data_IF_529939617968
#
_entry.id   IF_529939617968
#
_cell.length_a   1.000
_cell.length_b   1.000
_cell.length_c   1.000
_cell.angle_alpha   90.00
_cell.angle_beta   90.00
_cell.angle_gamma   90.00
#
_symmetry.space_group_name_H-M   'P 1'
#
loop_
_entity.id
_entity.type
_entity.pdbx_description
1 polymer ?
#
# COMPACT_ATOMS: atom_id res chain seq x y z
N UNK A 1 16.13 7.15 -36.70
CA UNK A 1 17.23 5.96 -37.10
C UNK A 1 17.74 5.42 -35.61
N UNK A 2 18.37 5.99 -34.55
CA UNK A 2 18.59 5.69 -33.63
C UNK A 2 17.37 5.02 -33.03
N UNK A 3 16.44 5.22 -32.73
CA UNK A 3 15.33 4.27 -32.03
C UNK A 3 14.85 2.97 -32.97
N UNK A 4 14.87 2.87 -34.35
CA UNK A 4 14.95 1.59 -35.04
C UNK A 4 16.30 0.82 -34.50
N UNK A 5 17.41 1.47 -34.35
CA UNK A 5 18.91 0.72 -34.16
C UNK A 5 18.61 -0.39 -32.99
N UNK A 6 18.29 0.94 -31.89
CA UNK A 6 17.44 0.06 -30.59
C UNK A 6 16.46 -0.86 -30.55
N UNK A 7 15.58 -1.13 -31.40
CA UNK A 7 14.81 -1.69 -31.93
C UNK A 7 15.51 -3.30 -32.23
N UNK A 8 16.17 -3.20 -33.41
CA UNK A 8 17.12 -4.16 -33.74
C UNK A 8 17.69 -4.56 -32.91
N UNK A 9 18.18 -3.98 -32.09
CA UNK A 9 19.23 -4.48 -30.99
C UNK A 9 18.61 -5.24 -29.46
N UNK A 10 17.50 -4.89 -29.97
CA UNK A 10 16.60 -5.55 -29.04
C UNK A 10 16.16 -7.27 -29.25
N UNK A 11 15.66 -7.14 -30.44
CA UNK A 11 15.40 -8.30 -31.28
C UNK A 11 16.33 -9.36 -31.10
N UNK A 12 17.77 -8.80 -31.41
CA UNK A 12 18.93 -9.48 -31.57
C UNK A 12 19.74 -10.21 -29.87
N UNK A 13 19.42 -9.57 -29.34
CA UNK A 13 19.31 -9.62 -27.60
C UNK A 13 18.35 -10.86 -27.12
N UNK A 14 17.20 -11.20 -28.11
CA UNK A 14 16.45 -11.77 -27.62
C UNK A 14 16.58 -13.10 -27.92
N UNK A 15 17.79 -13.10 -28.83
CA UNK A 15 17.87 -14.22 -29.44
C UNK A 15 19.25 -14.65 -28.63
N UNK A 16 20.20 -13.86 -28.54
CA UNK A 16 21.80 -13.79 -27.86
C UNK A 16 21.66 -14.20 -26.48
N UNK A 17 21.04 -13.40 -25.83
CA UNK A 17 20.49 -13.19 -24.38
C UNK A 17 20.16 -14.35 -23.81
N UNK A 18 19.49 -14.95 -23.91
CA UNK A 18 19.32 -16.47 -23.60
C UNK A 18 20.37 -16.88 -22.54
N UNK A 19 19.91 -16.45 -21.40
CA UNK A 19 21.14 -18.26 -20.14
C UNK A 19 20.79 -19.07 -19.48
N UNK A 20 21.45 -20.24 -19.58
CA UNK A 20 21.13 -21.20 -18.82
C UNK A 20 21.13 -21.16 -17.68
N UNK A 21 20.24 -21.46 -17.26
CA UNK A 21 20.02 -21.63 -15.61
C UNK A 21 20.05 -22.97 -14.50
N UNK A 22 20.89 -22.68 -14.21
CA UNK A 22 21.53 -24.29 -13.33
C UNK A 22 20.20 -24.47 -12.05
N UNK A 23 19.56 -25.15 -11.55
CA UNK A 23 18.59 -25.37 -10.80
C UNK A 23 19.03 -26.64 -9.90
N UNK A 24 19.21 -26.69 -8.61
CA UNK A 24 19.52 -28.43 -7.85
C UNK A 24 18.56 -29.20 -8.22
N UNK A 25 19.02 -30.37 -8.51
CA UNK A 25 17.80 -31.50 -8.54
C UNK A 25 16.72 -31.40 -7.55
N UNK A 26 16.97 -31.29 -6.47
CA UNK A 26 16.48 -31.14 -5.34
C UNK A 26 15.44 -30.70 -5.56
N UNK A 27 14.96 -29.63 -6.81
CA UNK A 27 13.47 -28.79 -7.04
C UNK A 27 12.40 -30.03 -7.84
N UNK A 28 13.11 -30.76 -8.85
CA UNK A 28 12.44 -31.87 -9.51
C UNK A 28 11.06 -32.65 -8.13
N UNK A 29 11.32 -32.76 -7.31
CA UNK A 29 10.94 -33.58 -5.80
C UNK A 29 10.81 -32.92 -5.06
N UNK A 30 10.87 -31.50 -4.74
CA UNK A 30 9.99 -30.62 -3.79
C UNK A 30 8.69 -30.52 -4.03
N UNK A 31 8.10 -30.51 -2.91
CA UNK A 31 6.99 -30.47 -2.27
C UNK A 31 6.47 -29.26 -1.47
N UNK A 32 5.52 -28.58 -1.91
CA UNK A 32 5.02 -27.35 -1.49
C UNK A 32 5.24 -27.29 0.01
N UNK A 33 6.20 -26.70 1.07
CA UNK A 33 5.97 -26.85 2.28
C UNK A 33 4.81 -25.11 2.22
N UNK A 34 4.53 -25.09 1.83
CA UNK A 34 3.56 -23.95 1.96
C UNK A 34 2.51 -23.90 2.67
N UNK A 35 2.60 -24.10 4.13
CA UNK A 35 1.24 -24.10 5.02
C UNK A 35 0.55 -23.25 4.73
N UNK A 36 -0.75 -22.80 4.19
CA UNK A 36 -1.76 -22.10 3.86
C UNK A 36 -1.78 -21.22 5.08
N UNK A 37 -1.28 -19.72 4.72
CA UNK A 37 -1.23 -18.55 6.19
C UNK A 37 -3.04 -18.93 6.34
N UNK A 38 -2.97 -18.67 7.25
CA UNK A 38 -4.15 -18.14 7.99
C UNK A 38 -4.36 -17.12 7.82
N UNK A 39 -4.98 -16.49 7.34
CA UNK A 39 -5.47 -14.87 7.02
C UNK A 39 -6.66 -14.13 8.04
N UNK A 40 -7.98 -15.28 7.92
CA UNK A 40 -9.53 -14.43 8.72
C UNK A 40 -9.86 -15.87 8.46
N UNK A 41 -10.96 -16.01 9.88
CA UNK A 41 -12.65 -17.01 9.93
C UNK A 41 -13.37 -15.69 9.56
N UNK A 42 -13.32 -14.92 9.09
CA UNK A 42 -14.47 -14.33 8.49
C UNK A 42 -15.17 -14.86 7.14
N UNK A 43 -16.34 -15.55 7.81
CA UNK A 43 -17.42 -15.90 6.80
C UNK A 43 -16.91 -15.89 5.39
N UNK A 44 -17.31 -14.39 5.05
CA UNK A 44 -17.15 -14.10 3.80
C UNK A 44 -15.89 -14.32 3.15
N UNK A 45 -14.96 -13.73 3.96
CA UNK A 45 -13.19 -14.09 3.02
C UNK A 45 -13.43 -15.76 2.85
N UNK A 46 -13.77 -16.24 3.79
CA UNK A 46 -14.11 -17.69 3.83
C UNK A 46 -14.85 -18.61 2.40
N UNK A 47 -15.59 -17.81 2.46
CA UNK A 47 -16.34 -18.99 1.36
C UNK A 47 -16.71 -18.12 0.02
N UNK A 48 -16.24 -16.72 0.11
CA UNK A 48 -15.98 -16.05 -1.29
C UNK A 48 -14.91 -15.40 -1.59
N UNK A 49 -14.04 -15.09 -0.66
CA UNK A 49 -12.98 -14.56 -1.24
C UNK A 49 -11.68 -15.13 -1.72
N UNK A 50 -11.61 -15.72 -0.68
CA UNK A 50 -10.75 -17.02 -0.84
C UNK A 50 -10.71 -17.81 -1.67
N UNK A 51 -11.58 -18.14 -2.28
CA UNK A 51 -12.28 -18.96 -3.67
C UNK A 51 -11.62 -18.25 -4.50
N UNK A 52 -11.94 -17.00 -4.85
CA UNK A 52 -11.47 -16.18 -6.09
C UNK A 52 -10.22 -15.81 -5.80
N UNK A 53 -9.39 -15.55 -4.89
CA UNK A 53 -8.19 -15.22 -4.37
C UNK A 53 -7.29 -16.50 -5.14
N UNK A 54 -7.66 -17.79 -4.75
CA UNK A 54 -7.25 -18.82 -5.14
C UNK A 54 -7.63 -19.40 -6.25
N UNK A 55 -8.14 -18.32 -7.43
CA UNK A 55 -8.58 -18.96 -8.99
C UNK A 55 -9.67 -19.81 -8.69
N UNK A 56 -10.57 -19.69 -7.94
CA UNK A 56 -11.84 -21.25 -8.21
C UNK A 56 -12.27 -20.46 -7.97
N UNK A 57 -13.13 -19.47 -8.62
CA UNK A 57 -14.49 -18.78 -8.15
C UNK A 57 -15.65 -18.81 -9.00
N UNK A 58 -15.08 -19.81 -10.34
CA UNK A 58 -15.74 -20.66 -10.91
C UNK A 58 -16.74 -21.95 -10.44
N UNK A 59 -16.30 -22.30 -9.11
CA UNK A 59 -16.65 -23.30 -8.03
C UNK A 59 -17.82 -22.95 -7.38
N UNK A 60 -18.03 -21.31 -7.13
CA UNK A 60 -18.85 -20.29 -6.41
C UNK A 60 -20.36 -20.90 -7.19
N UNK A 61 -21.26 -21.09 -6.22
CA UNK A 61 -22.58 -20.82 -6.83
C UNK A 61 -22.83 -19.58 -7.09
N UNK A 62 -23.42 -19.15 -8.03
CA UNK A 62 -24.53 -17.54 -8.08
C UNK A 62 -24.67 -17.21 -6.83
N UNK A 63 -25.96 -18.22 -6.26
CA UNK A 63 -26.34 -17.51 -5.04
C UNK A 63 -25.39 -16.82 -4.22
N UNK A 64 -24.20 -17.33 -4.23
CA UNK A 64 -23.49 -16.19 -3.38
C UNK A 64 -22.61 -14.75 -3.81
N UNK A 65 -23.28 -14.38 -5.24
CA UNK A 65 -23.08 -13.55 -5.20
C UNK A 65 -24.72 -12.62 -5.22
N UNK A 66 -24.11 -11.68 -4.61
CA UNK A 66 -25.52 -10.45 -4.51
C UNK A 66 -26.33 -10.19 -5.64
N UNK A 67 -27.49 -10.38 -5.09
CA UNK A 67 -28.46 -9.89 -6.92
C UNK A 67 -28.33 -8.67 -7.60
N UNK A 68 -27.99 -7.61 -7.07
CA UNK A 68 -27.68 -6.09 -6.57
C UNK A 68 -26.04 -5.90 -6.93
N UNK A 69 -25.33 -7.30 -7.28
CA UNK A 69 -23.95 -6.90 -7.71
C UNK A 69 -23.22 -6.08 -6.10
N UNK A 70 -23.90 -5.95 -5.40
CA UNK A 70 -23.07 -5.43 -4.12
C UNK A 70 -21.88 -6.30 -3.32
N UNK A 71 -20.48 -5.48 -3.24
CA UNK A 71 -19.47 -6.14 -3.03
C UNK A 71 -19.03 -5.90 -1.75
N UNK A 72 -19.20 -6.05 -0.76
CA UNK A 72 -18.60 -5.50 0.99
C UNK A 72 -17.36 -4.69 0.79
N UNK A 73 -17.14 -3.56 1.40
CA UNK A 73 -15.79 -2.91 1.60
C UNK A 73 -14.66 -3.22 2.25
N UNK A 74 -13.66 -2.52 2.27
CA UNK A 74 -12.23 -3.46 2.93
C UNK A 74 -11.73 -4.80 2.70
N UNK A 75 -12.68 -5.36 1.42
CA UNK A 75 -11.75 -6.78 1.49
C UNK A 75 -10.10 -6.78 0.92
N UNK A 76 -9.34 -5.47 0.77
CA UNK A 76 -7.61 -5.68 0.77
C UNK A 76 -7.12 -6.03 2.02
N UNK A 77 -7.48 -5.75 2.76
CA UNK A 77 -7.69 -6.36 4.47
C UNK A 77 -6.76 -7.50 4.30
N UNK A 78 -7.77 -8.91 3.23
CA UNK A 78 -7.00 -10.00 3.03
C UNK A 78 -6.39 -9.98 2.09
N UNK A 79 -5.64 -9.61 1.23
CA UNK A 79 -4.84 -9.46 0.37
C UNK A 79 -3.50 -8.55 0.52
N UNK A 80 -2.80 -8.80 0.91
CA UNK A 80 -1.60 -7.93 1.32
C UNK A 80 -0.67 -8.57 0.65
N UNK A 81 0.12 -8.38 -1.27
CA UNK A 81 1.41 -8.78 -1.54
C UNK A 81 1.84 -8.22 -1.37
N UNK A 82 2.37 -7.06 -1.29
CA UNK A 82 4.01 -6.44 -0.67
C UNK A 82 4.34 -6.59 -2.75
N UNK A 83 4.25 -5.81 -3.52
CA UNK A 83 4.58 -5.76 -4.67
C UNK A 83 5.10 -4.89 -4.97
N UNK A 84 5.89 -3.95 -4.60
CA UNK A 84 6.38 -3.05 -4.67
C UNK A 84 8.15 -3.07 -3.91
N UNK A 85 9.44 -2.96 -5.23
CA UNK A 85 10.51 -3.13 -4.74
C UNK A 85 10.89 -2.17 -3.63
N UNK A 86 10.43 -1.17 -3.65
CA UNK A 86 10.59 0.06 -2.55
C UNK A 86 8.96 0.75 -2.73
N UNK A 87 9.17 1.48 -1.69
CA UNK A 87 8.00 2.14 -0.58
C UNK A 87 8.42 3.34 -0.21
N UNK A 88 7.43 4.10 -0.27
CA UNK A 88 7.44 5.97 0.13
C UNK A 88 7.77 5.67 1.86
N UNK A 89 8.46 6.48 2.31
CA UNK A 89 8.85 6.57 4.21
C UNK A 89 8.61 7.81 4.23
N UNK A 90 8.30 8.79 4.93
CA UNK A 90 8.08 9.69 5.41
C UNK A 90 8.86 10.52 6.18
N UNK A 91 9.02 11.45 5.89
CA UNK A 91 10.33 12.34 6.63
C UNK A 91 9.38 13.66 7.71
N UNK A 92 8.97 13.57 8.69
CA UNK A 92 8.25 14.40 9.05
C UNK A 92 8.67 16.27 9.12
N UNK A 93 9.89 15.99 8.93
CA UNK A 93 10.40 17.62 9.45
C UNK A 93 10.18 18.50 8.24
N UNK A 94 10.54 17.56 6.81
CA UNK A 94 10.28 18.25 5.80
C UNK A 94 8.98 18.52 4.75
N UNK A 95 7.82 18.02 6.01
CA UNK A 95 6.55 17.87 5.60
C UNK A 95 5.74 19.04 5.84
N UNK A 96 5.09 19.44 4.97
CA UNK A 96 4.16 20.60 4.72
C UNK A 96 2.81 19.91 5.19
N UNK A 97 2.28 19.08 5.47
CA UNK A 97 0.86 18.80 5.52
C UNK A 97 -0.16 19.12 4.22
N UNK A 98 0.04 19.19 3.42
CA UNK A 98 -0.14 19.66 1.87
C UNK A 98 -1.29 17.97 1.70
N UNK A 99 -1.74 17.13 1.62
CA UNK A 99 -1.77 16.02 1.59
C UNK A 99 -1.50 15.60 -0.26
N UNK A 100 -0.73 16.28 -0.73
CA UNK A 100 -1.08 15.50 -2.18
C UNK A 100 -0.48 14.28 -2.59
N UNK A 101 0.32 13.51 -1.20
CA UNK A 101 1.10 12.47 -2.18
C UNK A 101 -0.69 11.62 -1.68
N UNK A 102 -1.41 12.41 -0.78
CA UNK A 102 -2.42 11.02 -0.40
C UNK A 102 -3.68 11.01 -1.76
N UNK A 103 -3.76 12.44 -2.11
CA UNK A 103 -4.64 12.61 -3.45
C UNK A 103 -4.41 11.90 -4.71
N UNK A 104 -3.04 11.83 -4.95
CA UNK A 104 -2.63 11.40 -6.05
C UNK A 104 -2.25 9.84 -6.31
N UNK A 105 -2.19 8.89 -5.09
CA UNK A 105 -2.32 7.95 -5.01
C UNK A 105 -3.48 6.89 -5.58
N UNK A 106 -2.91 6.05 -6.33
CA UNK A 106 -4.40 5.32 -7.14
C UNK A 106 -4.66 4.20 -6.55
N UNK A 107 -4.57 3.93 -5.35
CA UNK A 107 -4.69 2.99 -4.56
C UNK A 107 -4.63 3.17 -3.42
N UNK A 108 -4.92 4.56 -3.07
CA UNK A 108 -5.07 4.87 -1.71
C UNK A 108 -4.46 4.41 -0.31
N UNK A 109 -2.81 3.98 -0.82
CA UNK A 109 -2.00 3.60 0.04
C UNK A 109 -1.15 3.91 1.01
N UNK A 110 -1.48 5.21 0.54
CA UNK A 110 -0.61 6.54 1.56
C UNK A 110 -1.39 7.51 2.45
N UNK A 111 -2.24 7.62 3.24
CA UNK A 111 -2.88 8.49 4.26
C UNK A 111 -2.70 9.84 5.19
N UNK A 112 -3.39 11.03 5.17
CA UNK A 112 -2.78 11.32 5.76
C UNK A 112 -3.75 10.83 7.28
N UNK A 113 -3.14 10.49 8.87
CA UNK A 113 -3.61 10.55 9.88
C UNK A 113 -3.87 11.87 10.68
N UNK A 114 -4.87 11.85 11.59
CA UNK A 114 -4.81 12.57 13.07
C UNK A 114 -5.08 12.27 14.76
N UNK A 115 -4.34 12.27 14.79
CA UNK A 115 -4.90 11.53 16.51
C UNK A 115 -4.51 12.98 17.47
N UNK A 116 -5.03 12.57 18.92
CA UNK A 116 -5.26 13.64 19.61
C UNK A 116 -3.39 13.86 20.28
N UNK A 117 -3.21 14.67 20.81
CA UNK A 117 -1.98 14.46 21.45
C UNK A 117 -1.91 13.35 22.70
N UNK A 118 -3.08 13.20 23.59
CA UNK A 118 -3.50 12.07 24.33
C UNK A 118 -3.21 10.78 23.91
N UNK A 119 -3.01 10.30 22.76
CA UNK A 119 -3.28 9.07 22.38
C UNK A 119 -1.57 8.31 22.41
N UNK A 120 -2.12 7.28 23.01
CA UNK A 120 -0.93 6.28 23.02
C UNK A 120 -0.81 5.86 21.87
N UNK A 121 0.66 6.16 21.12
CA UNK A 121 1.13 5.51 20.18
C UNK A 121 2.60 4.91 19.97
N UNK A 122 3.02 3.91 19.59
CA UNK A 122 4.16 3.09 19.40
C UNK A 122 5.07 4.44 18.62
N UNK A 123 6.15 3.87 19.48
CA UNK A 123 7.54 4.94 19.48
C UNK A 123 7.99 4.75 18.15
N UNK A 124 7.40 3.83 17.32
CA UNK A 124 7.73 3.51 15.50
C UNK A 124 7.17 4.67 14.88
N UNK A 125 5.94 5.09 15.29
CA UNK A 125 4.92 6.00 14.86
C UNK A 125 4.97 7.48 15.32
N UNK A 126 6.50 7.98 14.67
CA UNK A 126 6.27 9.56 14.75
C UNK A 126 5.78 9.96 14.48
N UNK A 127 4.90 11.09 14.74
CA UNK A 127 4.05 11.83 14.54
C UNK A 127 4.18 13.77 14.93
N UNK A 128 4.03 14.75 14.36
CA UNK A 128 3.54 15.61 14.68
C UNK A 128 3.01 16.76 14.63
N UNK A 129 3.53 17.87 15.26
CA UNK A 129 2.27 18.90 15.37
C UNK A 129 1.53 19.28 13.78
N UNK A 130 0.01 19.22 14.01
CA UNK A 130 -0.98 19.40 12.98
C UNK A 130 -1.24 20.39 12.89
N UNK A 131 -1.77 20.67 11.63
CA UNK A 131 -2.17 22.38 11.31
C UNK A 131 -3.02 22.24 10.21
N UNK A 132 -3.73 23.44 11.23
CA UNK A 132 -5.23 23.30 10.02
C UNK A 132 -6.43 22.72 10.34
N UNK A 133 -6.34 21.89 11.56
CA UNK A 133 -7.29 20.68 11.72
C UNK A 133 -7.87 20.95 12.94
N UNK A 134 -7.75 21.86 13.90
CA UNK A 134 -7.55 22.32 15.46
C UNK A 134 -6.67 21.95 16.25
N UNK A 135 -6.53 22.72 17.39
CA UNK A 135 -5.62 22.70 18.52
C UNK A 135 -5.19 21.09 18.96
N UNK A 136 -4.58 21.19 19.67
CA UNK A 136 -3.85 19.49 20.25
C UNK A 136 -3.88 18.02 19.78
N UNK A 137 -3.55 18.68 18.44
CA UNK A 137 -3.38 17.20 17.63
C UNK A 137 -2.53 17.25 16.92
N UNK A 138 -2.08 15.90 16.97
CA UNK A 138 -0.88 15.39 15.92
C UNK A 138 -1.17 14.52 14.66
N UNK A 139 -0.48 15.29 13.59
CA UNK A 139 0.15 14.31 12.32
C UNK A 139 0.54 13.52 11.81
N UNK A 140 0.33 12.47 10.90
CA UNK A 140 0.95 12.08 10.39
C UNK A 140 1.06 11.26 8.95
N UNK A 141 1.43 10.97 7.95
CA UNK A 141 1.48 10.87 6.68
C UNK A 141 1.97 8.90 6.96
N UNK A 142 0.77 8.31 6.83
CA UNK A 142 1.13 6.84 6.95
C UNK A 142 0.89 6.12 5.65
N UNK A 143 1.80 5.06 5.42
CA UNK A 143 2.08 4.27 3.58
C UNK A 143 2.12 2.63 4.64
N UNK A 144 0.81 2.15 3.68
CA UNK A 144 0.30 0.73 3.11
C UNK A 144 1.30 -0.01 3.06
N UNK A 145 2.80 -0.32 3.36
CA UNK A 145 3.79 -0.89 2.38
C UNK A 145 3.14 -2.28 1.74
N UNK A 146 2.44 -2.86 1.75
CA UNK A 146 2.23 -3.80 1.21
C UNK A 146 0.75 -4.11 0.23
N UNK A 147 0.28 -2.44 -0.07
CA UNK A 147 -0.91 -2.38 -0.32
C UNK A 147 -0.17 -1.40 -1.66
N UNK A 148 1.24 -1.09 -1.26
CA UNK A 148 1.83 0.05 -2.33
C UNK A 148 2.21 -0.64 -3.64
N UNK A 149 2.79 0.03 -4.79
CA UNK A 149 2.84 -0.44 -5.64
C UNK A 149 4.19 0.00 -6.47
N UNK A 150 4.94 0.47 -5.33
CA UNK A 150 6.27 1.46 -5.43
C UNK A 150 6.47 2.54 -6.73
N UNK A 151 5.00 2.72 -7.20
CA UNK A 151 5.05 3.74 -8.24
C UNK A 151 5.90 5.02 -7.72
N UNK A 152 6.20 5.72 -6.83
CA UNK A 152 7.00 7.10 -6.66
C UNK A 152 6.37 8.52 -6.93
N UNK A 153 4.85 8.02 -7.58
CA UNK A 153 4.17 9.43 -7.88
C UNK A 153 3.96 10.43 -6.52
N UNK A 154 3.56 9.85 -5.04
CA UNK A 154 3.53 10.62 -3.87
C UNK A 154 5.13 11.43 -4.07
N UNK A 155 5.71 10.55 -3.89
CA UNK A 155 7.40 11.34 -3.68
C UNK A 155 7.54 12.55 -4.83
N UNK A 156 7.07 12.29 -5.92
CA UNK A 156 7.49 13.14 -7.55
C UNK A 156 6.56 14.51 -7.34
N UNK A 157 5.23 13.99 -6.28
CA UNK A 157 4.21 15.37 -6.46
C UNK A 157 4.67 16.32 -4.99
N UNK A 158 5.73 16.19 -4.25
CA UNK A 158 5.63 16.31 -3.25
C UNK A 158 6.06 17.63 -3.18
N UNK A 159 5.26 18.99 -2.98
CA UNK A 159 5.89 20.39 -3.37
C UNK A 159 6.59 20.87 -2.24
N UNK A 160 7.00 19.75 -1.20
CA UNK A 160 8.28 20.72 -0.23
C UNK A 160 9.67 21.08 -0.89
N UNK A 161 10.39 21.86 -0.36
CA UNK A 161 11.40 22.27 -0.87
C UNK A 161 12.64 20.95 -0.77
N UNK A 162 12.52 20.36 0.21
CA UNK A 162 13.53 18.83 0.31
C UNK A 162 12.12 18.54 0.58
N UNK A 163 12.10 17.63 0.06
CA UNK A 163 10.94 15.90 -0.22
C UNK A 163 10.78 15.60 0.95
N UNK A 164 9.35 15.63 1.64
CA UNK A 164 8.98 14.77 2.58
C UNK A 164 8.97 13.34 2.65
N UNK A 165 9.24 12.52 1.31
CA UNK A 165 9.07 11.43 1.44
C UNK A 165 10.10 11.05 0.15
N UNK A 166 10.66 10.10 0.68
CA UNK A 166 11.82 9.09 0.19
C UNK A 166 11.87 7.53 -0.61
N UNK A 167 11.81 6.98 -1.16
CA UNK A 167 11.59 5.87 -1.48
C UNK A 167 12.87 4.81 -0.41
N UNK A 168 12.45 3.86 -0.08
CA UNK A 168 13.17 2.58 0.85
C UNK A 168 12.75 1.51 -0.05
N UNK A 169 13.48 0.45 0.17
CA UNK A 169 13.49 -1.07 0.27
C UNK A 169 12.21 -1.63 0.90
N UNK A 170 11.63 -1.76 0.15
CA UNK A 170 10.43 -2.63 0.88
C UNK A 170 11.08 -3.37 2.50
N UNK A 171 11.73 -4.57 1.66
CA UNK A 171 12.27 -5.29 2.66
C UNK A 171 12.77 -5.01 3.92
N UNK A 172 13.52 -3.65 4.12
CA UNK A 172 14.13 -2.79 5.38
C UNK A 172 12.81 -2.12 6.03
N UNK A 173 11.38 -2.07 5.57
CA UNK A 173 11.03 -1.57 6.82
C UNK A 173 8.77 -1.92 6.82
N UNK A 174 9.50 -2.97 5.85
CA UNK A 174 8.05 -3.62 5.61
C UNK A 174 7.66 -3.81 7.18
N UNK A 175 8.15 -4.98 8.16
CA UNK A 175 7.20 -4.69 8.83
C UNK A 175 6.96 -3.89 10.00
N UNK A 176 7.73 -2.48 10.15
CA UNK A 176 7.68 -1.41 11.33
C UNK A 176 6.22 -0.42 10.30
N UNK A 177 6.47 -0.60 9.50
CA UNK A 177 5.34 0.64 8.90
C UNK A 177 3.82 -0.24 8.51
N UNK A 178 3.96 -1.85 8.13
CA UNK A 178 2.74 -2.41 8.43
C UNK A 178 2.49 -2.08 9.59
N UNK A 179 2.88 -2.83 11.17
CA UNK A 179 2.60 -2.18 12.34
C UNK A 179 2.22 -0.67 12.56
N UNK A 180 2.46 0.13 12.00
CA UNK A 180 2.25 1.44 11.90
C UNK A 180 1.12 1.29 10.88
N UNK A 181 0.87 1.10 9.75
CA UNK A 181 -0.06 1.33 9.16
C UNK A 181 -1.95 0.75 9.97
N UNK A 182 -1.25 -0.51 11.00
CA UNK A 182 -2.36 -1.75 11.63
C UNK A 182 -2.79 -0.40 12.36
N UNK A 183 -1.97 -0.02 13.16
CA UNK A 183 -1.87 1.23 14.61
C UNK A 183 -3.10 2.46 13.79
N UNK A 184 -2.39 3.04 12.53
CA UNK A 184 -2.88 4.22 11.92
C UNK A 184 -4.90 4.63 12.04
N UNK A 185 -5.08 2.74 10.82
CA UNK A 185 -6.35 2.06 10.94
C UNK A 185 -7.32 1.50 12.11
N UNK A 186 -6.63 1.76 13.02
CA UNK A 186 -7.50 1.04 14.30
C UNK A 186 -7.54 2.82 15.05
N UNK A 187 -6.98 4.07 14.53
CA UNK A 187 -7.08 5.56 15.24
C UNK A 187 -8.77 5.58 15.07
N UNK A 188 -9.59 6.06 16.07
CA UNK A 188 -10.87 7.01 16.36
C UNK A 188 -10.75 8.18 14.86
N UNK A 189 -12.04 7.97 14.53
CA UNK A 189 -12.40 9.13 13.50
C UNK A 189 -12.66 10.15 14.22
N UNK A 190 -12.12 11.03 13.92
CA UNK A 190 -12.48 12.76 14.50
C UNK A 190 -13.08 13.88 13.70
N UNK A 191 -13.96 14.29 14.06
CA UNK A 191 -14.38 15.46 13.52
C UNK A 191 -13.56 17.02 13.64
N UNK A 192 -13.27 17.13 12.38
CA UNK A 192 -12.05 17.76 11.79
C UNK A 192 -12.23 19.38 10.91
N UNK A 193 -12.19 20.34 11.94
CA UNK A 193 -12.42 21.67 11.17
C UNK A 193 -11.57 21.95 9.49
N UNK A 194 -11.90 21.25 8.87
CA UNK A 194 -11.28 21.41 7.81
C UNK A 194 -12.42 21.58 6.61
N UNK A 195 -11.70 22.62 5.72
CA UNK A 195 -12.35 23.05 4.47
C UNK A 195 -12.38 21.80 3.10
N UNK A 196 -13.15 20.76 3.42
CA UNK A 196 -12.98 19.52 2.42
C UNK A 196 -12.93 20.06 1.13
N UNK A 197 -13.25 21.43 0.33
CA UNK A 197 -12.66 21.56 -1.01
C UNK A 197 -11.59 21.90 -1.34
N UNK A 198 -10.69 22.00 -0.29
CA UNK A 198 -8.89 22.06 -0.57
C UNK A 198 -8.53 20.61 -0.86
N UNK A 199 -7.28 20.14 -1.72
CA UNK A 199 -6.78 18.88 -1.56
C UNK A 199 -6.55 18.75 0.12
N UNK A 200 -6.20 18.96 1.02
CA UNK A 200 -5.79 18.76 2.29
C UNK A 200 -7.22 18.18 2.90
N UNK A 201 -7.95 19.47 2.65
CA UNK A 201 -9.29 18.53 3.86
C UNK A 201 -9.76 17.91 2.63
N UNK A 202 -10.13 17.29 1.84
CA UNK A 202 -10.96 16.51 1.11
C UNK A 202 -9.85 15.01 1.62
N UNK A 203 -8.77 14.92 1.96
CA UNK A 203 -8.01 13.49 2.10
C UNK A 203 -8.66 13.06 3.89
N UNK A 204 -9.09 13.97 4.72
CA UNK A 204 -9.58 13.68 5.91
C UNK A 204 -11.47 12.99 5.64
N UNK A 205 -11.47 12.07 5.30
CA UNK A 205 -13.17 11.43 5.04
C UNK A 205 -13.43 10.37 5.99
#
# INVERSE_FOLDING_TARGET
EDVVQKNYAAIDIGVTGITEINYPEAWATATSGATAMHVSDDPYFVDFIKPILAQQGDKLPVSKLAADGYVPTGTTKYEKRGIAVEVPMWIPENCIQCNQCALVCPHASIRPFVMTEETEAPETFVAKKATGVGDGKLFRIQVSPYDCTGCGSCVNVCPAKTKALKMAPLAEVEKVENDNWNFAMDLPTLDLPVNKATVKGSQFL
#
